data_IF_418647472679
#
_entry.id   IF_418647472679
#
_cell.length_a   1.000
_cell.length_b   1.000
_cell.length_c   1.000
_cell.angle_alpha   90.00
_cell.angle_beta   90.00
_cell.angle_gamma   90.00
#
_symmetry.space_group_name_H-M   'P 1'
#
loop_
_entity.id
_entity.type
_entity.pdbx_description
1 polymer ?
#
# COMPACT_ATOMS: atom_id res chain seq x y z
N UNK A 1 8.17 9.72 0.57
CA UNK A 1 8.75 8.89 1.54
C UNK A 1 8.01 7.24 0.91
N UNK A 2 8.65 6.67 1.77
CA UNK A 2 8.19 4.88 1.43
C UNK A 2 7.80 4.05 3.24
N UNK A 3 6.41 3.91 3.07
CA UNK A 3 6.27 3.04 4.17
C UNK A 3 6.83 1.74 4.18
N UNK A 4 6.86 1.30 5.00
CA UNK A 4 7.38 -0.04 5.21
C UNK A 4 6.21 -0.95 5.03
N UNK A 5 6.75 -2.44 4.14
CA UNK A 5 5.87 -3.54 3.32
C UNK A 5 6.48 -4.93 4.53
N UNK A 6 5.25 -5.71 4.50
CA UNK A 6 5.75 -6.98 4.88
C UNK A 6 4.56 -7.64 3.57
N UNK A 7 5.38 -8.83 2.63
CA UNK A 7 4.74 -9.30 1.75
C UNK A 7 4.53 -11.14 2.15
N UNK A 8 3.63 -11.35 2.28
CA UNK A 8 3.79 -12.63 2.80
C UNK A 8 2.68 -13.76 1.42
N UNK A 9 3.30 -14.77 1.01
CA UNK A 9 2.75 -15.64 0.08
C UNK A 9 1.92 -16.94 0.43
N UNK A 10 1.06 -17.17 0.17
CA UNK A 10 0.43 -18.67 0.23
C UNK A 10 0.09 -19.16 -1.13
N UNK A 11 -0.30 -20.28 -0.80
CA UNK A 11 -0.70 -21.48 -2.39
C UNK A 11 -1.67 -20.21 -3.11
N UNK A 12 -2.49 -19.58 -2.92
CA UNK A 12 -3.86 -19.12 -4.06
C UNK A 12 -3.34 -17.34 -4.17
N UNK A 13 -2.38 -16.67 -2.95
CA UNK A 13 -2.65 -15.48 -2.82
C UNK A 13 -0.90 -14.84 -2.51
N UNK A 14 -0.86 -13.49 -2.61
CA UNK A 14 -0.33 -12.59 -1.67
C UNK A 14 -1.25 -11.54 -0.64
N UNK A 15 -0.66 -11.48 0.43
CA UNK A 15 -1.02 -10.16 1.64
C UNK A 15 0.48 -9.93 1.62
N UNK A 16 -0.39 -8.14 1.34
CA UNK A 16 0.81 -7.30 1.85
C UNK A 16 0.24 -6.38 2.50
N UNK A 17 0.97 -6.13 3.33
CA UNK A 17 0.62 -5.28 4.50
C UNK A 17 1.99 -4.10 4.66
N UNK A 18 0.65 -2.83 4.62
CA UNK A 18 1.80 -1.36 4.52
C UNK A 18 1.46 -0.59 6.02
N UNK A 19 2.47 -0.54 6.67
CA UNK A 19 2.16 0.51 7.57
C UNK A 19 2.10 1.64 7.41
N UNK A 20 0.67 2.27 7.67
CA UNK A 20 0.72 3.38 7.77
C UNK A 20 -0.55 4.65 8.81
N UNK A 21 0.38 4.10 9.80
CA UNK A 21 -0.77 4.81 11.35
C UNK A 21 -1.18 6.01 11.23
N UNK A 22 -2.46 6.32 11.74
CA UNK A 22 -2.74 7.52 11.68
C UNK A 22 -3.75 8.40 10.58
N UNK A 23 -3.77 7.13 9.51
CA UNK A 23 -4.30 7.19 7.92
C UNK A 23 -5.76 6.79 8.39
N UNK A 24 -6.85 7.69 7.57
CA UNK A 24 -7.86 7.50 6.79
C UNK A 24 -7.65 6.53 5.53
N UNK A 25 -8.57 5.58 5.14
CA UNK A 25 -8.12 4.91 3.88
C UNK A 25 -8.77 5.83 2.31
N UNK A 26 -9.18 6.86 2.54
CA UNK A 26 -9.41 8.17 1.62
C UNK A 26 -7.87 8.51 1.24
N UNK A 27 -7.42 8.78 2.44
CA UNK A 27 -5.50 9.04 1.80
C UNK A 27 -4.77 8.00 0.74
N UNK A 28 -5.15 6.85 0.88
CA UNK A 28 -4.43 5.65 0.18
C UNK A 28 -5.20 5.34 -0.81
N UNK A 29 -4.20 4.93 -2.04
CA UNK A 29 -4.53 4.93 -3.59
C UNK A 29 -3.63 3.48 -3.51
N UNK A 30 -4.29 2.34 -4.12
CA UNK A 30 -3.91 1.06 -4.48
C UNK A 30 -4.08 0.93 -5.90
N UNK A 31 -3.35 0.78 -6.95
CA UNK A 31 -3.19 0.40 -8.00
C UNK A 31 -2.25 -1.06 -8.16
N UNK A 32 -2.87 -1.70 -9.09
CA UNK A 32 -2.37 -3.30 -9.43
C UNK A 32 -2.40 -3.19 -11.14
N UNK A 33 -1.28 -3.02 -11.44
CA UNK A 33 -1.39 -3.11 -13.05
C UNK A 33 -0.19 -4.46 -13.74
N UNK A 34 -0.98 -5.41 -14.06
CA UNK A 34 -0.33 -6.15 -14.57
C UNK A 34 0.48 -7.15 -12.76
N UNK A 35 1.54 -7.83 -13.26
CA UNK A 35 1.92 -8.25 -11.54
C UNK A 35 3.18 -6.79 -10.55
N UNK A 36 2.35 -5.32 -10.80
CA UNK A 36 2.85 -4.54 -10.41
C UNK A 36 2.07 -3.64 -9.61
N UNK A 37 2.17 -3.46 -7.93
CA UNK A 37 1.64 -3.30 -7.31
C UNK A 37 2.11 -1.98 -6.39
N UNK A 38 1.12 -0.72 -6.97
CA UNK A 38 1.48 0.69 -6.35
C UNK A 38 0.59 1.05 -5.06
N UNK A 39 1.16 1.38 -3.94
CA UNK A 39 0.37 2.22 -3.00
C UNK A 39 1.18 3.68 -3.01
N UNK A 40 0.21 4.40 -2.42
CA UNK A 40 0.25 5.59 -2.96
C UNK A 40 -0.53 6.58 -2.05
N UNK A 41 -0.03 7.84 -1.56
CA UNK A 41 -1.26 8.36 -0.96
C UNK A 41 -0.23 10.04 -0.12
N UNK A 42 -1.16 10.44 0.93
CA UNK A 42 -0.46 11.76 0.98
C UNK A 42 -1.00 11.24 3.03
N UNK A 43 0.08 11.98 3.78
CA UNK A 43 -0.18 11.86 4.87
C UNK A 43 -0.02 13.33 5.59
N UNK A 44 -0.81 13.79 5.89
CA UNK A 44 -1.28 15.39 6.12
C UNK A 44 -0.97 15.72 7.33
N UNK A 45 -0.20 17.15 7.66
CA UNK A 45 0.05 17.65 9.20
C UNK A 45 -1.47 17.82 8.96
N UNK A 46 -1.71 17.28 10.61
CA UNK A 46 -3.13 18.16 11.30
C UNK A 46 -3.18 19.77 10.66
N UNK A 47 -4.48 20.46 10.34
CA UNK A 47 -4.08 21.60 9.81
C UNK A 47 -4.32 22.42 11.57
N UNK A 48 -4.61 22.20 12.19
CA UNK A 48 -4.27 23.01 13.82
C UNK A 48 -2.80 23.25 13.96
N UNK A 49 -2.08 22.62 13.50
CA UNK A 49 -0.25 22.61 13.84
C UNK A 49 0.35 23.42 12.67
N UNK A 50 -0.75 23.80 11.71
CA UNK A 50 0.00 24.28 10.58
C UNK A 50 0.89 25.86 10.65
N UNK A 51 0.49 25.95 11.83
CA UNK A 51 1.19 27.51 12.45
C UNK A 51 1.95 27.52 13.47
N UNK A 52 1.91 26.06 14.13
CA UNK A 52 3.06 25.94 15.00
C UNK A 52 4.18 25.80 14.71
N UNK A 53 5.08 26.52 15.60
CA UNK A 53 6.60 26.57 15.83
C UNK A 53 7.09 25.00 15.93
N UNK A 54 7.91 24.17 14.85
CA UNK A 54 8.43 23.00 14.68
C UNK A 54 9.57 22.92 14.95
N UNK A 55 9.09 21.44 16.66
CA UNK A 55 10.75 21.21 17.38
C UNK A 55 11.45 20.08 17.18
N UNK A 56 10.77 19.40 16.66
CA UNK A 56 10.95 18.03 16.36
C UNK A 56 10.18 17.37 14.97
N UNK A 57 10.36 16.89 14.07
CA UNK A 57 9.35 16.33 13.73
C UNK A 57 10.36 14.69 12.61
N UNK A 58 9.85 14.03 13.74
CA UNK A 58 10.49 12.78 13.23
C UNK A 58 9.53 11.43 12.39
N UNK A 59 7.95 11.74 12.56
CA UNK A 59 6.97 10.76 11.85
C UNK A 59 6.79 11.93 10.26
N UNK A 60 6.58 10.36 9.51
CA UNK A 60 6.89 11.07 7.97
C UNK A 60 5.63 12.01 7.71
N UNK A 61 5.43 12.89 6.54
CA UNK A 61 3.91 13.72 6.21
C UNK A 61 4.61 13.56 4.87
N UNK A 62 3.51 14.19 3.87
CA UNK A 62 3.62 14.81 3.01
C UNK A 62 3.22 12.76 1.91
N UNK A 63 3.40 12.94 1.10
CA UNK A 63 3.51 12.14 -0.36
C UNK A 63 4.18 10.84 0.31
N UNK A 64 3.92 9.60 -0.19
CA UNK A 64 4.37 8.55 0.46
C UNK A 64 4.12 7.11 -1.39
N UNK A 65 5.43 6.72 -1.24
CA UNK A 65 4.63 5.24 -2.85
C UNK A 65 5.57 4.55 -2.03
N UNK A 66 5.05 3.51 -2.33
CA UNK A 66 5.78 2.14 -2.55
C UNK A 66 5.15 1.65 -3.77
N UNK A 67 6.03 0.81 -4.85
CA UNK A 67 5.43 0.28 -5.83
C UNK A 67 6.71 -0.99 -5.62
N UNK A 68 5.96 -2.17 -5.69
CA UNK A 68 6.22 -3.34 -5.39
C UNK A 68 6.25 -4.16 -6.38
N UNK A 69 6.91 -5.14 -6.86
CA UNK A 69 6.81 -6.09 -8.21
C UNK A 69 6.41 -7.20 -7.78
N UNK A 70 5.27 -8.02 -8.11
CA UNK A 70 5.02 -9.53 -7.58
C UNK A 70 5.83 -10.31 -8.75
N UNK A 71 6.00 -11.48 -8.43
CA UNK A 71 6.38 -12.62 -9.66
C UNK A 71 5.32 -12.31 -10.85
N UNK A 72 6.24 -12.24 -11.95
CA UNK A 72 5.31 -12.44 -13.12
C UNK A 72 3.62 -13.61 -13.31
N UNK A 73 2.82 -12.87 -13.89
CA UNK A 73 1.58 -13.84 -13.47
C UNK A 73 0.49 -12.75 -13.56
N UNK A 74 -0.80 -13.26 -13.55
CA UNK A 74 -1.69 -12.56 -13.61
C UNK A 74 -2.56 -12.56 -12.19
N UNK A 75 -3.24 -11.46 -11.57
CA UNK A 75 -3.49 -11.03 -10.62
C UNK A 75 -4.74 -10.29 -10.32
N UNK A 76 -5.49 -10.27 -9.09
CA UNK A 76 -6.70 -9.49 -9.08
C UNK A 76 -6.64 -9.16 -7.22
N UNK A 77 -6.91 -7.68 -7.35
CA UNK A 77 -6.74 -7.18 -5.99
C UNK A 77 -8.37 -7.69 -5.32
N UNK A 78 -8.35 -8.45 -4.31
CA UNK A 78 -9.27 -8.66 -3.24
C UNK A 78 -9.71 -8.06 -2.28
N UNK A 79 -9.72 -8.26 -1.18
CA UNK A 79 -9.58 -7.59 0.38
C UNK A 79 -8.86 -6.53 0.45
N UNK A 80 -9.46 -5.18 0.46
CA UNK A 80 -8.26 -3.86 0.82
C UNK A 80 -9.13 -3.56 2.31
N UNK A 81 -8.24 -3.37 3.36
CA UNK A 81 -8.70 -3.26 4.64
C UNK A 81 -8.07 -2.00 5.58
N UNK A 82 -8.28 -0.99 5.82
CA UNK A 82 -7.05 -0.99 7.23
C UNK A 82 -7.51 -1.44 8.51
N UNK A 83 -6.51 -2.04 8.87
CA UNK A 83 -6.78 -2.74 10.54
C UNK A 83 -5.52 -1.82 11.21
N UNK A 84 -6.22 -1.02 12.20
CA UNK A 84 -4.42 -1.01 13.67
C UNK A 84 -3.43 -0.37 13.05
N UNK A 85 -3.76 0.41 11.92
CA UNK A 85 -2.68 1.03 11.61
C UNK A 85 -1.63 0.47 10.50
N UNK A 86 -2.66 -0.60 9.70
CA UNK A 86 -1.91 -1.37 8.65
C UNK A 86 -3.12 -0.87 7.68
N UNK A 87 -2.46 -0.72 6.29
CA UNK A 87 -3.34 -1.33 5.36
C UNK A 87 -3.37 -2.73 4.92
N UNK A 88 -4.25 -3.85 4.70
CA UNK A 88 -4.20 -4.78 4.60
C UNK A 88 -3.82 -5.41 3.28
N UNK A 89 -3.91 -5.66 2.20
CA UNK A 89 -4.36 -6.36 0.70
C UNK A 89 -4.34 -7.68 0.77
N UNK A 90 -5.22 -7.97 -0.07
CA UNK A 90 -5.14 -9.67 -0.67
C UNK A 90 -5.37 -9.56 -2.17
N UNK A 91 -4.25 -9.98 -2.40
CA UNK A 91 -4.29 -9.94 -3.83
C UNK A 91 -3.98 -11.46 -4.73
N UNK A 92 -4.84 -12.09 -5.32
CA UNK A 92 -5.33 -12.95 -5.64
C UNK A 92 -4.85 -13.71 -6.93
N UNK A 93 -3.98 -14.78 -6.47
CA UNK A 93 -2.96 -15.51 -8.25
C UNK A 93 -4.15 -15.58 -9.15
N UNK A 94 -4.06 -15.60 -10.65
CA UNK A 94 -5.17 -15.97 -10.99
C UNK A 94 -4.29 -17.22 -11.85
N UNK A 95 -3.38 -17.60 -12.21
CA UNK A 95 -2.74 -18.87 -12.59
C UNK A 95 -1.19 -17.76 -13.29
N UNK A 96 -0.95 -18.45 -14.55
CA UNK A 96 0.28 -18.10 -15.11
C UNK A 96 -0.19 -17.03 -16.18
N UNK A 97 0.64 -16.11 -16.82
CA UNK A 97 0.10 -15.35 -18.08
C UNK A 97 -0.31 -16.09 -19.05
N UNK A 98 -1.62 -15.51 -19.71
CA UNK A 98 -2.40 -16.39 -20.82
C UNK A 98 -1.01 -16.21 -21.77
N UNK A 99 -1.31 -17.47 -22.25
CA UNK A 99 -0.85 -18.13 -23.75
C UNK A 99 -1.51 -17.90 -24.93
N UNK A 100 -0.82 -17.64 -26.11
CA UNK A 100 -1.16 -16.99 -26.83
C UNK A 100 -1.47 -18.13 -28.09
N UNK A 101 -2.47 -18.75 -28.54
CA UNK A 101 -2.47 -19.81 -29.75
C UNK A 101 -0.88 -19.51 -30.76
#
# INVERSE_FOLDING_TARGET
WEPPVDIFETEAEFWVLTALPALEARHVQILLRGHELSITGQRPLPEVLRTAQVHRLEIPYGRFQRVLALPPGCYELGLSQMVQGLVVLQVHKRGPLPRHP
#
